data_IF_061985310335
#
_entry.id   IF_061985310335
#
_cell.length_a   1.000
_cell.length_b   1.000
_cell.length_c   1.000
_cell.angle_alpha   90.00
_cell.angle_beta   90.00
_cell.angle_gamma   90.00
#
_symmetry.space_group_name_H-M   'P 1'
#
loop_
_entity.id
_entity.type
_entity.pdbx_description
1 polymer ?
#
# COMPACT_ATOMS: atom_id res chain seq x y z
N UNK A 1 22.97 -25.19 2.92
CA UNK A 1 23.46 -24.09 2.64
C UNK A 1 22.66 -23.03 3.82
N UNK A 2 23.27 -22.21 4.41
CA UNK A 2 22.12 -21.76 5.69
C UNK A 2 22.43 -20.39 4.77
N UNK A 3 21.04 -19.45 4.76
CA UNK A 3 20.11 -18.56 4.60
C UNK A 3 20.31 -17.37 6.01
N UNK A 4 21.45 -16.74 6.04
CA UNK A 4 21.29 -15.63 6.94
C UNK A 4 19.98 -14.28 6.86
N UNK A 5 19.68 -14.30 7.87
CA UNK A 5 18.87 -13.80 8.06
C UNK A 5 19.29 -12.62 8.42
N UNK A 6 18.99 -11.51 7.33
CA UNK A 6 20.12 -10.14 8.23
C UNK A 6 18.69 -9.40 8.55
N UNK A 7 18.32 -9.47 9.94
CA UNK A 7 17.32 -8.30 10.83
C UNK A 7 18.11 -6.85 10.19
N UNK A 8 18.13 -6.24 9.24
CA UNK A 8 17.92 -5.16 9.61
C UNK A 8 16.40 -4.28 9.82
N UNK A 9 16.57 -3.74 11.21
CA UNK A 9 15.48 -2.68 11.08
C UNK A 9 15.03 -1.81 10.45
N UNK A 10 14.09 -2.17 10.01
CA UNK A 10 13.72 -1.08 8.67
C UNK A 10 12.42 0.06 9.30
N UNK A 11 13.41 1.27 9.88
CA UNK A 11 12.19 2.04 9.69
C UNK A 11 11.47 2.18 8.75
N UNK A 12 10.10 1.80 8.89
CA UNK A 12 9.35 2.09 7.70
C UNK A 12 8.92 3.67 7.52
N UNK A 13 9.73 4.26 6.97
CA UNK A 13 9.86 5.78 6.39
C UNK A 13 7.97 5.48 5.48
N UNK A 14 6.98 5.88 6.29
CA UNK A 14 6.11 6.05 5.08
C UNK A 14 5.95 7.34 4.90
N UNK A 15 6.30 7.49 3.35
CA UNK A 15 6.67 8.68 2.66
C UNK A 15 5.31 8.63 1.88
N UNK A 16 4.36 9.35 2.42
CA UNK A 16 2.98 9.80 1.83
C UNK A 16 3.44 11.15 0.80
N UNK A 17 3.70 10.40 -0.05
CA UNK A 17 3.81 11.62 -1.41
C UNK A 17 2.17 11.68 -1.80
N UNK A 18 2.30 12.99 -1.69
CA UNK A 18 0.52 13.75 -2.52
C UNK A 18 0.95 13.53 -3.77
N UNK A 19 0.33 12.69 -4.31
CA UNK A 19 -0.39 12.93 -5.59
C UNK A 19 -0.87 13.72 -5.87
N UNK A 20 -0.24 14.48 -7.00
CA UNK A 20 -0.93 15.60 -7.97
C UNK A 20 -0.24 16.70 -8.03
N UNK A 21 0.37 16.90 -8.96
CA UNK A 21 1.15 18.10 -9.31
C UNK A 21 0.25 18.22 -10.68
N UNK A 22 -1.29 19.09 -10.39
CA UNK A 22 -1.88 19.38 -11.31
C UNK A 22 -1.57 20.51 -11.49
N UNK A 23 -1.49 21.04 -12.87
CA UNK A 23 -0.66 22.19 -13.64
C UNK A 23 -1.83 23.47 -13.15
N UNK A 24 -0.83 24.10 -11.70
CA UNK A 24 -1.81 25.25 -11.25
C UNK A 24 -0.84 26.60 -12.06
N UNK A 25 -1.99 26.85 -13.27
CA UNK A 25 -1.59 28.16 -13.56
C UNK A 25 -1.32 29.37 -12.38
N UNK A 26 -0.18 29.65 -13.14
CA UNK A 26 0.00 30.72 -11.71
C UNK A 26 -0.89 31.85 -11.56
N UNK A 27 -1.78 31.85 -10.23
CA UNK A 27 -2.45 32.52 -9.76
C UNK A 27 -2.00 33.68 -9.32
N UNK A 28 -2.31 34.89 -9.83
CA UNK A 28 -1.72 36.27 -9.57
C UNK A 28 -1.80 36.16 -7.87
N UNK A 29 -0.90 36.89 -6.99
CA UNK A 29 -0.75 37.20 -6.10
C UNK A 29 -2.07 37.27 -5.23
N UNK A 30 -2.71 36.55 -4.79
CA UNK A 30 -4.00 36.98 -4.03
C UNK A 30 -3.50 36.96 -2.38
N UNK A 31 -3.35 38.09 -2.36
CA UNK A 31 -3.65 38.31 -0.74
C UNK A 31 -4.38 37.37 0.38
N UNK A 32 -3.19 36.77 0.56
CA UNK A 32 -3.57 35.39 1.53
C UNK A 32 -4.78 35.56 2.72
N UNK A 33 -5.75 34.86 2.47
CA UNK A 33 -6.80 35.25 3.63
C UNK A 33 -6.75 34.94 4.70
N UNK A 34 -6.60 36.60 5.58
CA UNK A 34 -6.37 36.16 6.94
C UNK A 34 -7.84 36.02 7.66
N UNK A 35 -7.73 34.64 8.59
CA UNK A 35 -8.68 34.04 9.06
C UNK A 35 -9.37 34.38 10.65
N UNK A 36 -7.66 34.68 11.17
CA UNK A 36 -7.95 34.78 12.86
C UNK A 36 -6.74 35.84 12.94
N UNK A 37 -6.80 36.46 14.48
CA UNK A 37 -5.57 36.81 14.79
C UNK A 37 -5.25 36.38 15.76
N UNK A 38 -4.22 36.18 16.23
CA UNK A 38 -3.68 35.65 17.92
C UNK A 38 -2.75 36.31 18.17
N UNK A 39 -2.60 37.41 19.02
CA UNK A 39 -1.52 38.08 19.83
C UNK A 39 -1.21 38.87 18.56
N UNK A 40 -1.75 39.66 17.61
CA UNK A 40 -1.15 39.98 16.79
C UNK A 40 -0.88 39.57 15.36
N UNK A 41 -0.67 37.81 15.26
CA UNK A 41 0.04 37.47 14.26
C UNK A 41 -1.62 36.43 14.13
N UNK A 42 -1.01 36.90 12.63
CA UNK A 42 -1.95 36.33 11.37
C UNK A 42 -2.27 34.96 11.55
N UNK A 43 -3.42 34.37 11.18
CA UNK A 43 -3.62 32.86 10.87
C UNK A 43 -4.29 33.14 9.26
N UNK A 44 -3.75 32.55 8.58
CA UNK A 44 -4.29 32.86 7.26
C UNK A 44 -5.23 31.40 6.40
N UNK A 45 -5.89 31.58 5.66
CA UNK A 45 -6.63 30.36 4.53
C UNK A 45 -5.71 29.50 4.46
N UNK A 46 -4.34 29.71 3.28
CA UNK A 46 -3.45 28.62 3.41
C UNK A 46 -3.19 28.04 4.27
N UNK A 47 -2.54 28.62 5.43
CA UNK A 47 -2.17 27.93 6.31
C UNK A 47 -3.13 26.69 7.04
N UNK A 48 -4.26 27.05 6.51
CA UNK A 48 -5.86 26.22 7.24
C UNK A 48 -5.49 25.14 6.17
N UNK A 49 -5.67 25.20 4.56
CA UNK A 49 -4.73 24.55 3.63
C UNK A 49 -3.99 23.48 3.91
N UNK A 50 -2.98 24.43 3.90
CA UNK A 50 -1.41 23.26 4.42
C UNK A 50 -1.62 22.31 5.34
N UNK A 51 -2.47 22.58 6.32
CA UNK A 51 -2.50 21.51 7.55
C UNK A 51 -3.67 20.03 6.92
N UNK A 52 -4.29 20.96 6.59
CA UNK A 52 -5.71 20.03 5.64
C UNK A 52 -5.06 18.60 4.78
N UNK A 53 -4.45 19.37 3.97
CA UNK A 53 -3.16 19.04 2.85
C UNK A 53 -2.64 18.10 3.35
N UNK A 54 -1.97 18.08 4.68
CA UNK A 54 -0.55 17.18 5.48
C UNK A 54 -1.49 16.07 5.71
N UNK A 55 -2.64 15.69 6.32
CA UNK A 55 -3.38 14.34 6.53
C UNK A 55 -3.99 13.85 5.25
N UNK A 56 -4.06 12.85 4.71
CA UNK A 56 -4.96 12.66 3.83
C UNK A 56 -6.50 12.38 4.47
N UNK A 57 -6.75 11.83 5.59
CA UNK A 57 -8.05 11.69 5.77
C UNK A 57 -8.95 13.18 5.76
N UNK A 58 -8.08 14.09 6.32
CA UNK A 58 -8.74 15.66 6.16
C UNK A 58 -8.54 16.02 4.53
N UNK A 59 -7.74 15.78 4.35
CA UNK A 59 -7.94 16.16 2.70
C UNK A 59 -8.82 15.87 1.86
N UNK A 60 -8.90 14.55 2.10
CA UNK A 60 -10.78 13.92 1.56
C UNK A 60 -11.90 14.48 1.54
N UNK A 61 -11.81 15.18 2.80
CA UNK A 61 -13.39 15.73 3.14
C UNK A 61 -13.28 17.19 2.73
N UNK A 62 -14.48 17.50 1.97
CA UNK A 62 -14.56 19.23 2.09
C UNK A 62 -14.01 20.20 3.04
N UNK A 63 -13.56 21.30 2.66
CA UNK A 63 -13.02 22.20 3.74
C UNK A 63 -13.74 23.04 4.93
N UNK A 64 -15.21 23.44 4.23
CA UNK A 64 -16.09 23.69 4.94
C UNK A 64 -16.31 22.94 6.14
N UNK A 65 -16.33 21.47 5.68
CA UNK A 65 -16.55 20.87 6.89
C UNK A 65 -15.55 20.00 8.19
N UNK A 66 -14.60 21.08 7.65
CA UNK A 66 -13.02 20.66 8.86
C UNK A 66 -12.81 21.75 9.09
N UNK A 67 -13.20 23.11 8.68
CA UNK A 67 -12.81 24.26 8.19
C UNK A 67 -12.63 25.01 9.87
N UNK A 68 -13.83 24.58 10.76
CA UNK A 68 -13.56 25.10 12.03
C UNK A 68 -12.85 24.44 13.16
N UNK A 69 -12.85 23.27 12.94
CA UNK A 69 -12.30 22.71 13.92
C UNK A 69 -10.75 22.49 13.57
N UNK A 70 -10.16 22.97 11.88
CA UNK A 70 -8.89 23.13 12.27
C UNK A 70 -8.21 24.31 12.57
N UNK A 71 -9.47 25.62 12.34
CA UNK A 71 -8.82 26.82 12.43
C UNK A 71 -8.80 26.87 14.64
N UNK A 72 -9.78 26.22 15.08
CA UNK A 72 -9.64 26.38 16.41
C UNK A 72 -8.35 25.63 16.95
N UNK A 73 -8.12 24.55 16.27
CA UNK A 73 -6.56 23.81 16.43
C UNK A 73 -5.47 24.87 16.42
N UNK A 74 -5.57 25.56 15.35
CA UNK A 74 -4.29 26.44 15.01
C UNK A 74 -4.33 27.64 16.09
N UNK A 75 -5.27 27.92 15.88
CA UNK A 75 -5.18 29.27 17.40
C UNK A 75 -5.05 28.91 18.96
N UNK A 76 -5.21 27.33 19.46
CA UNK A 76 -4.67 26.66 20.13
C UNK A 76 -3.38 26.45 20.06
N UNK A 77 -2.98 25.98 19.18
CA UNK A 77 -1.30 26.13 19.23
C UNK A 77 -0.88 27.31 18.96
N UNK A 78 -1.22 28.28 18.79
CA UNK A 78 -0.62 29.37 18.53
C UNK A 78 -0.44 29.94 20.20
N UNK A 79 -1.46 29.84 20.49
CA UNK A 79 -1.82 30.43 22.23
C UNK A 79 -0.84 29.88 23.02
N UNK A 80 -0.70 28.35 23.10
CA UNK A 80 0.18 27.56 23.71
C UNK A 80 1.64 27.94 23.36
N UNK A 81 2.69 28.06 22.20
CA UNK A 81 3.28 28.43 21.69
C UNK A 81 4.14 29.86 22.00
N UNK A 82 2.38 31.26 22.28
CA UNK A 82 2.84 32.25 22.74
C UNK A 82 3.32 32.07 23.94
N UNK A 83 2.65 31.48 25.07
CA UNK A 83 2.54 30.84 26.68
C UNK A 83 4.07 30.85 26.56
N UNK A 84 4.25 29.59 26.28
CA UNK A 84 5.47 28.77 26.01
C UNK A 84 7.24 29.86 25.26
N UNK A 85 6.44 30.64 24.54
CA UNK A 85 8.06 31.71 24.41
C UNK A 85 7.92 32.59 25.38
N UNK A 86 7.10 33.19 25.90
CA UNK A 86 6.94 33.94 26.61
C UNK A 86 7.44 33.36 28.21
N UNK A 87 7.45 31.93 28.49
CA UNK A 87 8.26 31.19 29.50
C UNK A 87 9.89 31.03 28.92
N UNK A 88 10.03 31.48 28.12
CA UNK A 88 11.72 30.87 27.59
C UNK A 88 11.98 29.50 27.40
N UNK A 89 10.72 28.91 27.43
CA UNK A 89 11.10 27.37 27.01
C UNK A 89 12.14 26.74 25.95
N UNK A 90 12.10 27.67 24.66
CA UNK A 90 12.98 27.56 23.48
C UNK A 90 14.66 27.68 24.01
N UNK A 91 14.52 28.12 25.57
CA UNK A 91 15.74 28.45 25.96
C UNK A 91 16.41 27.11 26.91
N UNK A 92 15.72 26.42 27.16
CA UNK A 92 16.04 25.07 28.02
C UNK A 92 16.84 24.29 27.21
N UNK A 93 17.67 23.38 28.18
CA UNK A 93 18.49 22.57 27.65
C UNK A 93 18.29 21.27 26.59
N UNK A 94 16.71 21.17 27.70
CA UNK A 94 16.19 20.19 27.18
C UNK A 94 15.65 20.07 25.66
N UNK A 95 14.93 21.43 24.98
CA UNK A 95 13.83 21.79 24.30
C UNK A 95 14.58 21.88 22.99
N UNK A 96 16.15 22.86 23.06
CA UNK A 96 17.25 22.99 22.11
C UNK A 96 18.09 21.90 21.69
N UNK A 97 17.32 20.86 22.71
CA UNK A 97 18.07 18.76 22.46
C UNK A 97 17.21 18.68 21.33
N UNK A 98 15.83 18.72 22.10
CA UNK A 98 14.92 17.85 20.92
C UNK A 98 14.87 19.08 19.65
N UNK A 99 15.12 20.10 19.40
CA UNK A 99 15.20 21.18 17.86
C UNK A 99 16.05 20.19 17.22
N UNK A 100 17.38 20.42 17.88
CA UNK A 100 18.80 19.67 17.49
C UNK A 100 18.41 18.15 16.42
N UNK A 101 18.00 17.47 17.23
CA UNK A 101 17.21 16.31 16.93
C UNK A 101 16.67 16.50 15.65
N UNK A 102 15.62 17.11 15.95
CA UNK A 102 14.29 17.18 15.27
C UNK A 102 14.69 17.95 13.82
N UNK A 103 15.56 18.75 13.68
CA UNK A 103 16.30 18.99 12.75
C UNK A 103 17.05 18.42 11.59
N UNK A 104 17.96 17.87 12.46
CA UNK A 104 18.37 16.34 12.36
C UNK A 104 17.85 15.68 10.92
N UNK A 105 16.62 15.21 11.80
CA UNK A 105 16.10 13.92 11.07
C UNK A 105 15.48 14.64 9.73
N UNK A 106 14.93 15.87 9.93
CA UNK A 106 14.39 16.98 8.65
C UNK A 106 15.22 16.85 8.35
N UNK A 107 16.15 17.31 8.20
CA UNK A 107 17.89 17.44 7.08
C UNK A 107 17.57 16.64 6.29
N UNK A 108 17.60 15.05 7.04
CA UNK A 108 17.75 13.80 6.63
C UNK A 108 16.99 13.64 5.32
N UNK A 109 15.33 13.02 5.93
CA UNK A 109 14.46 12.87 5.17
C UNK A 109 13.97 14.05 4.13
N UNK A 110 14.69 14.86 4.20
CA UNK A 110 14.09 16.51 2.92
C UNK A 110 15.53 16.51 2.10
N UNK A 111 16.43 16.09 2.37
CA UNK A 111 17.28 15.57 1.59
C UNK A 111 17.49 14.23 0.81
N UNK A 112 16.85 13.39 1.49
CA UNK A 112 16.90 11.85 0.72
C UNK A 112 15.81 12.45 -0.45
N UNK A 113 14.52 13.02 -0.07
CA UNK A 113 13.09 13.47 -0.19
C UNK A 113 13.97 13.92 -2.20
N UNK A 114 14.27 15.01 -1.98
CA UNK A 114 15.11 15.96 -3.33
C UNK A 114 15.60 14.64 -3.93
N UNK A 115 16.32 14.05 -3.46
CA UNK A 115 17.56 12.89 -4.23
C UNK A 115 16.48 12.30 -5.20
N UNK A 116 15.62 11.47 -4.10
CA UNK A 116 14.57 10.90 -5.15
C UNK A 116 13.63 11.91 -6.51
N UNK A 117 13.12 12.35 -5.90
CA UNK A 117 12.88 13.60 -6.70
C UNK A 117 13.77 13.91 -8.35
N UNK A 118 14.77 14.02 -8.15
CA UNK A 118 16.21 14.39 -8.74
C UNK A 118 16.61 13.35 -9.39
N UNK A 119 16.20 12.16 -9.16
CA UNK A 119 16.02 10.76 -9.80
C UNK A 119 15.52 10.21 -10.52
N UNK A 120 13.96 10.63 -10.51
CA UNK A 120 12.94 10.45 -10.71
C UNK A 120 12.77 10.90 -12.43
N UNK A 121 13.28 10.23 -13.33
CA UNK A 121 13.33 10.20 -14.86
C UNK A 121 12.18 9.46 -15.75
N UNK A 122 11.61 9.46 -16.76
CA UNK A 122 10.37 8.67 -17.47
C UNK A 122 11.71 7.91 -17.92
N UNK A 123 12.87 8.02 -18.17
CA UNK A 123 13.51 6.87 -18.76
C UNK A 123 13.49 5.86 -17.54
N UNK A 124 13.93 6.26 -16.73
CA UNK A 124 14.17 4.83 -15.15
C UNK A 124 12.93 4.41 -14.98
N UNK A 125 11.10 4.99 -15.00
CA UNK A 125 10.48 4.24 -14.79
C UNK A 125 9.90 3.39 -16.12
N UNK A 126 10.59 4.04 -17.48
CA UNK A 126 10.31 2.98 -18.42
C UNK A 126 10.81 1.83 -18.65
N UNK A 127 12.55 1.78 -18.38
CA UNK A 127 13.25 0.71 -17.81
C UNK A 127 12.36 -0.38 -16.45
N UNK A 128 11.89 0.22 -15.68
CA UNK A 128 11.37 -0.30 -14.48
C UNK A 128 9.73 -1.31 -14.86
N UNK A 129 9.52 -0.30 -15.65
CA UNK A 129 8.39 -0.84 -16.41
C UNK A 129 8.42 -2.06 -17.72
N UNK A 130 9.39 -2.18 -18.00
CA UNK A 130 10.59 -3.07 -18.85
C UNK A 130 10.75 -4.55 -17.75
N UNK A 131 11.42 -4.01 -16.76
CA UNK A 131 11.44 -4.92 -15.99
C UNK A 131 10.08 -5.53 -15.19
N UNK A 132 9.13 -5.11 -15.11
CA UNK A 132 7.92 -5.46 -13.86
C UNK A 132 7.18 -6.46 -15.22
N UNK A 133 7.69 -5.83 -16.63
CA UNK A 133 6.78 -6.99 -17.38
C UNK A 133 7.19 -8.29 -17.71
N UNK A 134 8.55 -8.35 -17.17
CA UNK A 134 9.63 -9.55 -16.98
C UNK A 134 9.57 -10.40 -15.96
N UNK A 135 9.17 -9.54 -15.09
CA UNK A 135 8.66 -10.46 -13.86
C UNK A 135 7.80 -10.91 -13.53
N UNK A 136 6.49 -10.19 -14.29
CA UNK A 136 5.24 -10.68 -14.38
C UNK A 136 4.57 -10.88 -15.30
N UNK A 137 5.12 -11.83 -16.63
CA UNK A 137 4.74 -12.78 -17.85
C UNK A 137 2.97 -12.57 -17.61
N UNK A 138 2.53 -12.94 -18.89
CA UNK A 138 1.66 -13.20 -19.07
C UNK A 138 0.80 -14.57 -18.70
N UNK A 139 -0.02 -15.00 -17.83
CA UNK A 139 0.09 -16.16 -17.08
C UNK A 139 -1.54 -16.94 -17.68
N UNK A 140 -1.41 -18.26 -18.02
CA UNK A 140 -2.48 -18.57 -18.05
C UNK A 140 -3.53 -18.45 -17.08
N UNK A 141 -4.90 -18.12 -17.29
CA UNK A 141 -6.15 -17.96 -16.40
C UNK A 141 -7.12 -18.79 -17.08
N UNK A 142 -7.76 -19.15 -16.81
CA UNK A 142 -9.29 -20.02 -16.85
C UNK A 142 -10.42 -19.58 -15.97
N UNK A 143 -11.60 -19.45 -16.90
CA UNK A 143 -12.99 -19.12 -15.93
C UNK A 143 -13.52 -20.32 -15.51
N UNK A 144 -13.94 -20.09 -14.24
CA UNK A 144 -14.84 -21.89 -14.19
C UNK A 144 -16.19 -21.11 -13.11
N UNK A 145 -17.23 -22.06 -13.50
CA UNK A 145 -18.30 -21.49 -11.88
C UNK A 145 -17.99 -23.14 -10.88
N UNK A 146 -18.36 -22.95 -9.59
CA UNK A 146 -18.19 -23.94 -8.73
C UNK A 146 -19.43 -23.86 -7.83
N UNK A 147 -20.08 -25.21 -7.41
CA UNK A 147 -20.84 -25.47 -6.24
C UNK A 147 -20.12 -25.87 -5.30
N UNK A 148 -20.42 -25.30 -4.23
CA UNK A 148 -19.68 -25.55 -3.03
C UNK A 148 -20.31 -26.02 -1.80
N UNK A 149 -20.01 -27.41 -1.42
CA UNK A 149 -20.87 -28.20 -0.45
C UNK A 149 -20.40 -28.51 0.83
N UNK A 150 -20.83 -29.43 1.68
CA UNK A 150 -20.30 -29.56 2.83
C UNK A 150 -19.92 -31.12 2.78
N UNK A 151 -20.53 -31.77 2.23
CA UNK A 151 -20.67 -33.27 2.38
C UNK A 151 -20.35 -33.46 0.76
N UNK A 152 -19.28 -34.46 0.63
CA UNK A 152 -18.95 -35.30 -0.51
C UNK A 152 -20.31 -35.92 -1.03
N UNK A 153 -21.39 -36.51 -0.23
CA UNK A 153 -22.71 -36.60 -0.63
C UNK A 153 -23.53 -35.71 -1.25
N UNK A 154 -23.53 -34.95 -0.53
CA UNK A 154 -24.56 -33.23 -1.40
C UNK A 154 -24.00 -32.99 -2.81
N UNK A 155 -22.57 -33.32 -2.78
CA UNK A 155 -21.76 -32.90 -4.20
C UNK A 155 -21.47 -34.05 -5.35
N UNK A 156 -21.39 -35.32 -4.76
CA UNK A 156 -22.37 -36.29 -5.62
C UNK A 156 -23.53 -36.51 -6.57
N UNK A 157 -24.50 -36.05 -5.18
CA UNK A 157 -26.08 -35.69 -5.71
C UNK A 157 -26.15 -34.64 -6.71
N UNK A 158 -25.62 -33.59 -6.41
CA UNK A 158 -25.12 -32.42 -7.43
C UNK A 158 -24.81 -32.99 -9.06
N UNK A 159 -23.48 -33.38 -8.79
CA UNK A 159 -22.75 -34.13 -10.26
C UNK A 159 -24.22 -34.95 -10.77
N UNK A 160 -24.90 -36.18 -10.19
CA UNK A 160 -25.76 -36.61 -11.02
C UNK A 160 -26.92 -35.79 -11.67
N UNK A 161 -27.65 -34.87 -10.94
CA UNK A 161 -28.45 -33.62 -11.42
C UNK A 161 -28.16 -33.05 -12.35
N UNK A 162 -26.78 -32.63 -12.29
CA UNK A 162 -26.22 -32.27 -13.98
C UNK A 162 -25.92 -32.92 -14.68
N UNK A 163 -25.94 -34.25 -14.70
CA UNK A 163 -25.51 -35.32 -15.66
C UNK A 163 -27.04 -35.88 -15.93
N UNK A 164 -28.15 -35.55 -15.30
CA UNK A 164 -29.31 -35.66 -16.11
C UNK A 164 -29.96 -34.15 -16.35
N UNK A 165 -29.08 -33.40 -16.55
CA UNK A 165 -29.63 -31.93 -17.79
C UNK A 165 -29.87 -31.16 -16.83
N UNK A 166 -29.52 -31.03 -15.55
CA UNK A 166 -29.91 -29.72 -14.85
C UNK A 166 -28.99 -28.68 -14.89
N UNK A 167 -29.48 -27.58 -14.64
CA UNK A 167 -28.76 -26.13 -15.08
C UNK A 167 -27.77 -26.14 -14.04
N UNK A 168 -26.76 -25.75 -14.39
CA UNK A 168 -25.50 -25.28 -13.24
C UNK A 168 -25.81 -24.40 -12.48
N UNK A 169 -26.15 -23.24 -13.14
CA UNK A 169 -26.03 -22.06 -12.38
C UNK A 169 -27.56 -21.69 -11.70
N UNK A 170 -28.26 -22.85 -11.68
CA UNK A 170 -29.51 -22.29 -11.13
C UNK A 170 -29.40 -23.18 -10.16
N UNK A 171 -28.75 -24.54 -9.79
CA UNK A 171 -28.16 -25.55 -8.86
C UNK A 171 -27.22 -24.56 -7.82
N UNK A 172 -26.26 -24.03 -8.23
CA UNK A 172 -25.34 -23.08 -7.90
C UNK A 172 -26.02 -22.38 -6.86
N UNK A 173 -26.92 -21.35 -7.45
CA UNK A 173 -28.08 -20.35 -6.87
C UNK A 173 -28.54 -20.83 -5.72
N UNK A 174 -29.04 -22.39 -6.09
CA UNK A 174 -29.84 -23.05 -5.32
C UNK A 174 -29.51 -23.66 -3.90
N UNK A 175 -28.44 -24.52 -3.87
CA UNK A 175 -27.60 -25.15 -3.06
C UNK A 175 -25.94 -24.97 -2.76
N UNK A 176 -25.02 -24.07 -3.35
CA UNK A 176 -24.01 -23.69 -2.97
C UNK A 176 -24.11 -23.35 -1.52
N UNK A 177 -22.76 -23.60 -0.65
CA UNK A 177 -22.60 -22.57 0.52
C UNK A 177 -21.98 -21.31 0.60
N UNK A 178 -21.36 -21.09 -0.57
CA UNK A 178 -21.06 -19.81 -1.14
C UNK A 178 -21.84 -19.20 -2.30
N UNK A 179 -22.87 -18.63 -1.52
CA UNK A 179 -24.07 -17.41 -1.79
C UNK A 179 -23.75 -16.31 -2.25
N UNK A 180 -22.18 -15.57 -2.08
CA UNK A 180 -22.08 -14.68 -3.00
C UNK A 180 -21.61 -14.41 -3.94
N UNK A 181 -21.92 -15.16 -4.84
CA UNK A 181 -21.47 -15.93 -6.37
C UNK A 181 -22.64 -16.51 -6.96
N UNK A 182 -23.34 -15.66 -8.17
CA UNK A 182 -24.32 -15.66 -8.90
C UNK A 182 -24.14 -16.59 -9.95
N UNK A 183 -24.62 -17.84 -9.94
CA UNK A 183 -24.60 -19.38 -11.02
C UNK A 183 -23.04 -19.75 -10.33
N UNK A 184 -22.58 -19.41 -9.34
CA UNK A 184 -21.06 -20.13 -8.81
C UNK A 184 -20.10 -19.57 -9.81
N UNK A 185 -19.99 -17.99 -10.53
CA UNK A 185 -19.27 -17.81 -11.24
C UNK A 185 -17.92 -17.29 -10.51
N UNK A 186 -17.07 -17.60 -10.89
CA UNK A 186 -15.45 -17.29 -10.12
C UNK A 186 -14.95 -16.54 -11.41
N UNK A 187 -14.97 -15.72 -12.18
CA UNK A 187 -14.49 -15.10 -13.49
C UNK A 187 -12.90 -15.71 -13.76
N UNK A 188 -12.24 -15.07 -14.05
CA UNK A 188 -10.55 -15.73 -14.36
C UNK A 188 -10.10 -15.62 -12.97
N UNK A 189 -9.26 -16.61 -13.34
CA UNK A 189 -8.29 -16.85 -11.94
C UNK A 189 -6.93 -17.93 -12.41
N UNK A 190 -5.45 -17.19 -12.42
CA UNK A 190 -4.52 -18.13 -12.40
C UNK A 190 -4.28 -19.48 -11.32
N UNK A 191 -3.81 -19.69 -11.40
CA UNK A 191 -3.31 -21.45 -10.77
C UNK A 191 -3.21 -21.12 -9.32
N UNK A 192 -2.41 -19.83 -9.27
CA UNK A 192 -1.55 -19.10 -7.47
C UNK A 192 -2.96 -18.60 -7.11
N UNK A 193 -3.82 -18.30 -7.82
CA UNK A 193 -5.07 -17.40 -6.71
C UNK A 193 -6.12 -18.46 -6.73
N UNK A 194 -6.04 -19.68 -6.92
CA UNK A 194 -6.79 -20.86 -6.19
C UNK A 194 -5.83 -22.00 -5.02
N UNK A 195 -6.88 -22.73 -4.15
CA UNK A 195 -6.07 -23.44 -3.51
C UNK A 195 -5.71 -24.72 -4.34
N UNK A 196 -4.31 -25.14 -4.09
CA UNK A 196 -3.60 -26.09 -5.21
C UNK A 196 -4.74 -27.24 -5.47
N UNK A 197 -5.37 -28.13 -4.46
CA UNK A 197 -6.39 -29.36 -4.77
C UNK A 197 -7.88 -28.63 -5.89
N UNK A 198 -8.49 -27.76 -5.92
CA UNK A 198 -9.07 -26.77 -6.16
C UNK A 198 -8.38 -26.56 -7.97
N UNK A 199 -7.22 -25.95 -8.30
CA UNK A 199 -6.56 -25.72 -9.19
C UNK A 199 -6.09 -26.53 -10.20
N UNK A 200 -5.75 -27.52 -9.97
CA UNK A 200 -4.99 -28.61 -10.58
C UNK A 200 -6.55 -29.64 -10.84
N UNK A 201 -7.65 -29.96 -9.84
CA UNK A 201 -8.64 -29.89 -10.69
C UNK A 201 -9.79 -29.44 -11.92
N UNK A 202 -9.59 -28.08 -12.30
CA UNK A 202 -9.83 -27.11 -12.50
C UNK A 202 -8.86 -27.36 -13.95
N UNK A 203 -7.97 -27.04 -13.86
CA UNK A 203 -6.97 -26.64 -15.08
C UNK A 203 -6.48 -28.29 -15.85
N UNK A 204 -6.97 -29.06 -14.96
CA UNK A 204 -6.71 -30.27 -15.88
C UNK A 204 -8.11 -30.51 -16.66
N UNK A 205 -9.54 -30.16 -16.64
CA UNK A 205 -10.59 -30.30 -17.81
C UNK A 205 -10.50 -29.57 -18.50
N UNK A 206 -11.35 -29.72 -19.70
CA UNK A 206 -11.57 -28.85 -20.60
C UNK A 206 -12.46 -27.87 -20.44
N UNK A 207 -12.72 -27.02 -21.62
CA UNK A 207 -14.14 -26.08 -21.22
C UNK A 207 -15.25 -26.86 -21.71
N UNK A 208 -15.81 -26.18 -20.82
CA UNK A 208 -17.59 -26.56 -20.66
C UNK A 208 -17.87 -28.10 -19.99
N UNK A 209 -16.33 -28.86 -19.91
CA UNK A 209 -16.56 -29.77 -18.51
C UNK A 209 -16.70 -29.83 -16.99
N UNK A 210 -17.59 -30.38 -16.90
CA UNK A 210 -18.11 -30.45 -15.09
C UNK A 210 -17.33 -31.43 -14.64
N UNK A 211 -16.74 -31.32 -13.16
CA UNK A 211 -16.14 -32.45 -12.71
C UNK A 211 -16.93 -33.47 -12.89
N UNK A 212 -16.52 -34.96 -12.50
CA UNK A 212 -16.89 -36.42 -12.40
C UNK A 212 -16.90 -36.69 -11.16
N UNK A 213 -16.53 -36.23 -10.55
CA UNK A 213 -16.37 -36.58 -8.90
C UNK A 213 -16.26 -35.26 -8.20
N UNK A 214 -16.81 -35.14 -6.79
CA UNK A 214 -16.19 -33.96 -5.95
C UNK A 214 -14.75 -33.87 -5.55
N UNK A 215 -14.13 -32.44 -5.77
CA UNK A 215 -13.08 -31.62 -5.02
C UNK A 215 -13.15 -31.49 -4.32
N UNK A 216 -12.56 -32.67 -3.34
CA UNK A 216 -12.30 -32.02 -1.80
C UNK A 216 -11.17 -30.65 -1.85
N UNK A 217 -11.29 -29.48 -0.77
CA UNK A 217 -10.05 -28.82 -0.36
C UNK A 217 -10.86 -28.23 1.12
N UNK A 218 -10.04 -27.72 1.80
CA UNK A 218 -10.05 -27.45 3.25
C UNK A 218 -11.71 -26.46 3.63
N UNK A 219 -12.19 -26.23 2.29
CA UNK A 219 -13.80 -25.36 2.46
C UNK A 219 -14.80 -26.32 2.52
N UNK A 220 -14.89 -27.59 1.71
CA UNK A 220 -15.55 -28.75 1.63
C UNK A 220 -14.97 -29.31 0.40
N UNK A 221 -16.65 -29.58 -0.26
CA UNK A 221 -16.78 -30.29 -1.41
C UNK A 221 -16.80 -29.47 -2.57
N UNK A 222 -15.75 -29.56 -3.55
CA UNK A 222 -16.55 -28.46 -4.91
C UNK A 222 -17.22 -29.55 -6.07
N UNK A 223 -18.37 -28.76 -6.51
CA UNK A 223 -18.81 -29.51 -8.17
C UNK A 223 -17.90 -28.38 -9.12
N UNK A 224 -17.03 -28.20 -9.67
CA UNK A 224 -16.34 -27.55 -10.88
C UNK A 224 -16.76 -27.78 -12.47
N UNK A 225 -17.73 -26.24 -12.99
CA UNK A 225 -17.47 -26.39 -14.14
C UNK A 225 -16.15 -25.19 -14.87
N UNK A 226 -15.56 -25.94 -15.74
CA UNK A 226 -14.44 -25.09 -16.09
C UNK A 226 -15.00 -24.73 -17.24
N UNK A 227 -14.32 -22.99 -17.87
CA UNK A 227 -14.78 -22.46 -18.53
C UNK A 227 -13.53 -21.76 -19.75
N UNK A 228 -13.77 -20.82 -20.53
CA UNK A 228 -12.75 -20.61 -21.22
C UNK A 228 -11.31 -20.39 -20.46
N UNK A 229 -10.25 -20.87 -21.78
CA UNK A 229 -9.06 -19.91 -21.03
C UNK A 229 -8.59 -18.75 -22.25
N UNK A 230 -7.48 -18.29 -20.82
CA UNK A 230 -6.84 -17.26 -21.85
C UNK A 230 -5.71 -16.82 -21.29
N UNK A 231 -4.65 -16.14 -21.74
CA UNK A 231 -3.71 -14.98 -21.03
C UNK A 231 -3.83 -13.87 -20.40
N UNK A 232 -3.15 -13.88 -19.13
CA UNK A 232 -3.80 -12.83 -18.80
C UNK A 232 -3.09 -11.96 -19.46
N UNK A 233 -3.75 -10.22 -19.12
CA UNK A 233 -3.12 -9.06 -19.92
C UNK A 233 -2.02 -8.87 -19.26
N UNK A 234 -0.86 -8.12 -19.14
CA UNK A 234 -0.32 -7.52 -18.25
C UNK A 234 -0.58 -6.27 -17.98
N UNK A 235 -0.23 -5.50 -17.56
CA UNK A 235 -0.74 -4.49 -16.97
C UNK A 235 -0.14 -3.05 -17.48
N UNK A 236 -1.39 -2.44 -18.00
CA UNK A 236 -0.35 -1.39 -18.87
C UNK A 236 0.31 0.05 -17.85
N UNK A 237 1.05 0.52 -18.43
CA UNK A 237 2.09 1.54 -17.98
C UNK A 237 1.41 2.30 -16.64
N UNK A 238 0.24 2.90 -17.27
CA UNK A 238 -0.74 4.09 -16.64
C UNK A 238 -1.34 2.84 -15.31
N UNK A 239 -1.20 1.82 -15.31
CA UNK A 239 -1.97 1.38 -14.43
C UNK A 239 -1.62 1.32 -13.27
N UNK A 240 0.27 1.01 -13.67
CA UNK A 240 0.89 0.41 -12.87
C UNK A 240 2.00 1.83 -12.35
N UNK A 241 1.81 2.91 -12.95
CA UNK A 241 2.73 3.89 -12.97
C UNK A 241 2.80 4.16 -11.80
N UNK A 242 2.34 4.58 -10.74
CA UNK A 242 2.35 4.94 -8.92
C UNK A 242 3.18 4.41 -8.66
N UNK A 243 3.00 2.89 -8.70
CA UNK A 243 3.97 1.78 -7.80
C UNK A 243 5.24 2.27 -8.79
N UNK A 244 5.30 1.72 -9.94
CA UNK A 244 6.90 2.06 -10.14
C UNK A 244 7.49 3.53 -10.07
N UNK A 245 6.49 4.61 -9.41
CA UNK A 245 6.83 5.76 -9.16
C UNK A 245 7.49 5.75 -7.50
N UNK A 246 6.51 5.20 -6.63
CA UNK A 246 7.10 4.13 -5.25
C UNK A 246 8.61 3.91 -5.41
N UNK A 247 8.36 2.41 -5.96
CA UNK A 247 9.68 1.79 -6.63
C UNK A 247 10.98 2.76 -6.90
N UNK A 248 11.05 3.43 -7.55
CA UNK A 248 12.23 4.74 -8.17
C UNK A 248 12.17 5.23 -6.84
N UNK A 249 11.37 5.86 -6.23
CA UNK A 249 11.94 6.62 -5.25
C UNK A 249 12.87 5.87 -3.98
N UNK A 250 11.92 4.41 -3.70
CA UNK A 250 12.54 3.86 -2.78
C UNK A 250 13.92 3.61 -3.43
N UNK A 251 14.69 3.14 -4.63
CA UNK A 251 15.88 2.32 -5.36
C UNK A 251 16.80 3.84 -4.87
N UNK A 252 15.99 5.15 -5.30
CA UNK A 252 16.99 6.48 -5.45
C UNK A 252 17.14 6.53 -3.99
N UNK A 253 16.50 6.08 -2.92
CA UNK A 253 17.23 6.25 -1.37
C UNK A 253 18.02 5.80 -1.14
N UNK A 254 18.13 4.41 -1.28
CA UNK A 254 19.04 3.11 -1.27
C UNK A 254 20.05 3.44 -1.84
N UNK A 255 20.09 3.66 -3.46
CA UNK A 255 21.61 4.26 -3.86
C UNK A 255 22.47 5.45 -3.37
N UNK A 256 21.37 6.14 -2.57
CA UNK A 256 22.04 7.48 -2.14
C UNK A 256 22.45 7.25 -1.09
N UNK A 257 21.82 6.53 -0.28
CA UNK A 257 22.53 5.93 1.27
C UNK A 257 23.71 5.61 1.07
N UNK A 258 23.81 4.25 0.22
CA UNK A 258 24.56 3.74 -0.16
C UNK A 258 25.82 4.70 -0.87
N UNK A 259 25.78 5.73 -1.80
CA UNK A 259 26.83 6.31 -1.93
C UNK A 259 27.42 7.18 -0.79
N UNK A 260 26.30 7.63 0.16
CA UNK A 260 26.67 8.63 1.41
C UNK A 260 27.58 7.58 2.10
N UNK A 261 27.15 6.77 2.43
CA UNK A 261 27.99 5.32 3.21
C UNK A 261 29.25 5.49 2.88
N UNK A 262 29.67 5.01 2.10
CA UNK A 262 30.51 4.98 1.20
C UNK A 262 31.61 6.19 1.63
N UNK A 263 31.54 6.93 1.65
CA UNK A 263 31.92 8.32 1.03
C UNK A 263 32.18 9.08 2.85
N UNK A 264 31.25 8.12 3.75
CA UNK A 264 31.09 8.67 5.03
C UNK A 264 32.50 7.56 6.20
N UNK A 265 33.36 8.17 6.71
CA UNK A 265 34.27 7.44 7.65
C UNK A 265 33.28 7.08 8.60
N UNK A 266 32.69 5.93 8.75
CA UNK A 266 32.60 5.58 10.06
C UNK A 266 32.90 4.29 10.63
N UNK A 267 33.24 4.22 11.61
CA UNK A 267 33.33 3.85 13.34
C UNK A 267 32.39 3.42 13.82
N UNK A 268 32.42 1.68 14.09
CA UNK A 268 31.43 1.05 14.85
C UNK A 268 32.25 0.96 15.97
N UNK A 269 32.39 1.15 17.01
CA UNK A 269 32.59 0.84 18.55
C UNK A 269 31.69 -0.49 19.10
N UNK A 270 32.56 -1.70 18.90
CA UNK A 270 31.80 -3.16 19.69
C UNK A 270 31.49 -2.69 21.03
N UNK A 271 29.92 -3.11 21.13
CA UNK A 271 29.98 -3.23 22.37
C UNK A 271 28.92 -4.42 23.34
N UNK A 272 29.49 -4.73 24.17
CA UNK A 272 28.62 -5.73 25.24
C UNK A 272 27.84 -5.67 26.06
N UNK A 273 26.67 -6.42 26.13
CA UNK A 273 25.15 -5.92 27.14
C UNK A 273 25.41 -7.11 27.88
N UNK A 274 25.58 -6.75 28.86
CA UNK A 274 25.75 -7.54 30.22
C UNK A 274 23.96 -8.30 30.78
N UNK A 275 24.12 -9.15 31.71
CA UNK A 275 22.97 -10.07 31.93
C UNK A 275 22.31 -8.85 32.44
N UNK A 276 22.71 -7.97 33.15
CA UNK A 276 22.03 -6.56 33.84
C UNK A 276 21.42 -5.44 33.06
N UNK A 277 21.22 -5.82 31.68
CA UNK A 277 21.13 -4.90 30.70
C UNK A 277 21.92 -3.30 30.56
N UNK A 278 23.22 -3.45 31.36
CA UNK A 278 24.29 -2.56 31.31
C UNK A 278 24.96 -2.85 29.62
N UNK A 279 25.46 -1.59 29.04
CA UNK A 279 25.94 -2.08 28.11
C UNK A 279 27.75 -1.06 28.05
N UNK A 280 28.86 -1.59 28.09
CA UNK A 280 30.20 -1.91 28.36
C UNK A 280 30.85 -1.55 26.74
N UNK A 281 31.68 -0.86 26.79
CA UNK A 281 32.20 -1.01 25.17
C UNK A 281 33.16 -2.46 25.47
N UNK A 282 33.74 -3.07 24.39
CA UNK A 282 34.28 -4.47 24.27
C UNK A 282 35.69 -4.16 24.16
#
# INVERSE_FOLDING_TARGET
MSMKVITGALVALCIAMPAQAAKTKAKAAQTDLVVATVDGNNITLSEIESVRASNPQLNALPLESVYEPLLDNIIDLNVVAAAATAEKVQNTPEFKKMTKEFEKQLLARYYLEQQAKKNQTKEKLEALYDQFKKDNPPQEEMSAAHILLKTEKEAQDVIQQLQKGADFAELANKVSENKGLEGGDLGYFSRELMVPEFSEAAFAMKEGEISKKPVKTKFGYHVIKAGPRRLSETPKFEDVEQELMQMQAAQSVEETMQKLRKKAKIVKTPVKFGADGKVSAK
#
